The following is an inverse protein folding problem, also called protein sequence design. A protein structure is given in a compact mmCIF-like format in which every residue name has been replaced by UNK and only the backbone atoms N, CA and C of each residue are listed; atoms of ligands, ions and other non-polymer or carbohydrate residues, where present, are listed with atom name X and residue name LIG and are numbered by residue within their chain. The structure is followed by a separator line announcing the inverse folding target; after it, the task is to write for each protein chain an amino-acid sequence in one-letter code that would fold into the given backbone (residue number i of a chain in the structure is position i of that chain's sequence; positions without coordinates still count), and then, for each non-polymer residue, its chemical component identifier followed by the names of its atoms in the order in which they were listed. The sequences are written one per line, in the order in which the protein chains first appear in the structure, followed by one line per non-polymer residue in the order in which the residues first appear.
data_IF_356741740667
#
_entry.id   IF_356741740667
#
_cell.length_a   1.000
_cell.length_b   1.000
_cell.length_c   1.000
_cell.angle_alpha   90.00
_cell.angle_beta   90.00
_cell.angle_gamma   90.00
#
_symmetry.space_group_name_H-M   'P 1'
#
loop_
_entity.id
_entity.type
_entity.pdbx_description
1 polymer ?
#
# COMPACT_ATOMS: atom_id res chain seq x y z
N UNK A 1 10.26 -40.13 32.52
CA UNK A 1 11.50 -39.34 32.00
C UNK A 1 10.58 -38.23 31.35
N UNK A 2 10.33 -37.24 31.63
CA UNK A 2 10.18 -36.06 30.10
C UNK A 2 11.62 -35.24 30.31
N UNK A 3 11.85 -35.69 28.57
CA UNK A 3 12.97 -34.90 28.41
C UNK A 3 12.43 -33.83 28.04
N UNK A 4 12.37 -32.56 28.76
CA UNK A 4 12.66 -31.14 28.76
C UNK A 4 13.34 -30.89 26.88
N UNK A 5 12.49 -30.98 26.49
CA UNK A 5 13.11 -30.25 24.60
C UNK A 5 13.32 -29.09 25.07
N UNK A 6 14.22 -28.60 25.41
CA UNK A 6 15.02 -26.94 24.54
C UNK A 6 14.43 -26.19 23.73
N UNK A 7 13.51 -25.39 23.92
CA UNK A 7 13.25 -24.53 22.81
C UNK A 7 13.98 -24.63 21.82
N UNK A 8 14.95 -24.93 20.61
CA UNK A 8 15.83 -25.29 19.92
C UNK A 8 15.32 -23.70 19.05
N UNK A 9 15.87 -22.23 19.13
CA UNK A 9 15.53 -21.46 18.32
C UNK A 9 16.31 -21.40 16.48
N UNK A 10 15.85 -21.46 16.07
CA UNK A 10 15.78 -21.04 14.26
C UNK A 10 16.60 -20.12 14.57
N UNK A 11 18.05 -19.93 14.26
CA UNK A 11 18.76 -18.64 13.91
C UNK A 11 19.70 -19.15 12.98
N UNK A 12 20.75 -18.55 12.93
CA UNK A 12 22.21 -18.54 11.74
C UNK A 12 22.73 -19.53 12.04
N UNK A 13 23.30 -19.51 13.56
CA UNK A 13 24.13 -20.77 13.83
C UNK A 13 23.36 -22.18 13.30
N UNK A 14 22.19 -22.23 13.99
CA UNK A 14 21.36 -23.74 13.34
C UNK A 14 21.20 -23.82 12.19
N UNK A 15 21.31 -23.02 11.34
CA UNK A 15 21.01 -23.15 9.75
C UNK A 15 21.86 -23.59 9.25
N UNK A 16 23.54 -22.91 9.78
CA UNK A 16 24.67 -23.30 9.11
C UNK A 16 24.86 -25.04 10.02
N UNK A 17 25.08 -25.13 11.04
CA UNK A 17 24.58 -26.59 11.39
C UNK A 17 23.90 -27.60 10.83
N UNK A 18 22.93 -27.47 10.19
CA UNK A 18 22.27 -28.10 8.97
C UNK A 18 22.53 -27.70 7.98
N UNK A 19 23.59 -27.38 7.33
CA UNK A 19 24.71 -27.63 5.88
C UNK A 19 24.84 -26.15 5.19
N UNK A 20 23.53 -24.92 5.83
CA UNK A 20 22.86 -24.30 5.12
C UNK A 20 24.15 -23.30 4.49
N UNK A 21 24.61 -23.05 3.44
CA UNK A 21 25.47 -22.26 2.82
C UNK A 21 25.16 -20.57 3.92
N UNK A 22 26.76 -19.98 3.95
CA UNK A 22 26.59 -18.60 4.85
C UNK A 22 26.06 -17.81 4.20
N UNK A 23 27.29 -17.46 2.96
CA UNK A 23 26.49 -16.76 1.56
C UNK A 23 25.44 -16.64 1.27
N UNK A 24 24.77 -17.59 1.04
CA UNK A 24 22.97 -17.55 0.98
C UNK A 24 22.82 -17.05 1.95
N UNK A 25 22.50 -17.58 3.32
CA UNK A 25 21.88 -17.08 4.25
C UNK A 25 22.12 -15.37 3.99
N UNK A 26 23.59 -15.14 3.83
CA UNK A 26 23.83 -13.29 4.26
C UNK A 26 22.98 -12.64 2.85
N UNK A 27 23.00 -13.72 1.96
CA UNK A 27 22.06 -13.40 1.04
C UNK A 27 20.51 -13.20 1.32
N UNK A 28 20.13 -14.12 2.08
CA UNK A 28 18.72 -13.98 2.49
C UNK A 28 18.36 -12.99 3.56
N UNK A 29 19.40 -11.98 4.48
CA UNK A 29 19.30 -11.52 5.28
C UNK A 29 19.41 -10.22 4.88
N UNK A 30 19.46 -9.77 3.10
CA UNK A 30 19.54 -8.92 2.20
C UNK A 30 18.41 -8.95 1.42
N UNK A 31 17.93 -9.43 0.78
CA UNK A 31 16.51 -9.41 0.29
C UNK A 31 15.70 -9.53 0.95
N UNK A 32 14.52 -8.80 0.81
CA UNK A 32 13.46 -8.65 1.61
C UNK A 32 11.95 -8.78 0.81
N UNK A 33 11.15 -9.53 1.82
CA UNK A 33 10.01 -9.66 1.17
C UNK A 33 9.22 -8.83 0.62
N UNK A 34 8.88 -8.76 -0.74
CA UNK A 34 8.08 -7.42 -1.42
C UNK A 34 6.51 -7.66 -1.10
N UNK A 35 5.98 -6.50 -1.17
CA UNK A 35 4.21 -6.40 -1.53
C UNK A 35 3.81 -6.21 -2.82
N UNK A 36 2.42 -6.86 -3.12
CA UNK A 36 1.85 -7.11 -4.36
C UNK A 36 0.56 -6.28 -3.82
N UNK A 37 0.61 -5.54 -2.86
CA UNK A 37 -0.77 -4.71 -2.39
C UNK A 37 -1.30 -3.88 -3.92
N UNK A 38 -0.49 -3.02 -4.33
CA UNK A 38 -0.86 -2.10 -5.45
C UNK A 38 -1.90 -3.25 -6.84
N UNK A 39 -1.17 -4.44 -6.95
CA UNK A 39 -1.56 -4.89 -8.23
C UNK A 39 -2.64 -5.59 -8.79
N UNK A 40 -3.61 -5.45 -7.58
CA UNK A 40 -4.73 -6.12 -8.30
C UNK A 40 -5.51 -4.71 -8.52
N UNK A 41 -4.56 -3.32 -8.35
CA UNK A 41 -5.46 -2.28 -9.31
C UNK A 41 -5.37 -2.30 -11.02
N UNK A 42 -3.96 -3.28 -11.13
CA UNK A 42 -3.74 -2.70 -12.53
C UNK A 42 -3.23 -4.31 -13.00
N UNK A 43 -3.50 -5.42 -12.61
CA UNK A 43 -3.38 -7.11 -13.05
C UNK A 43 -5.14 -7.46 -12.81
N UNK A 44 -5.33 -8.60 -13.85
CA UNK A 44 -6.12 -8.84 -14.08
C UNK A 44 -6.45 -10.64 -13.91
N UNK A 45 -6.85 -10.94 -13.34
CA UNK A 45 -7.09 -12.79 -13.08
C UNK A 45 -7.07 -13.02 -14.44
N UNK A 46 -6.37 -14.10 -15.10
CA UNK A 46 -6.28 -14.81 -15.75
C UNK A 46 -6.99 -16.24 -15.71
N UNK A 47 -8.62 -16.44 -16.25
CA UNK A 47 -9.33 -17.84 -15.44
C UNK A 47 -8.52 -19.10 -15.70
N UNK A 48 -7.69 -19.52 -15.05
CA UNK A 48 -6.37 -20.76 -15.39
C UNK A 48 -5.93 -20.48 -13.81
N UNK A 49 -5.96 -21.71 -13.04
CA UNK A 49 -5.23 -22.02 -12.34
C UNK A 49 -4.16 -23.47 -12.86
N UNK A 50 -3.12 -23.93 -12.46
CA UNK A 50 -2.51 -24.76 -13.18
C UNK A 50 -0.62 -25.12 -11.83
N UNK A 51 -0.96 -26.56 -12.00
CA UNK A 51 -0.45 -26.68 -11.12
C UNK A 51 1.01 -27.09 -11.66
N UNK A 52 2.37 -26.40 -11.25
CA UNK A 52 3.58 -26.39 -11.64
C UNK A 52 4.67 -26.71 -10.98
N UNK A 53 6.23 -27.03 -11.03
CA UNK A 53 6.87 -26.49 -10.56
C UNK A 53 7.87 -25.22 -10.57
N UNK A 54 7.33 -24.11 -9.83
CA UNK A 54 8.17 -22.73 -9.57
C UNK A 54 9.29 -22.59 -8.76
N UNK A 55 10.38 -21.67 -9.46
CA UNK A 55 11.78 -21.92 -8.90
C UNK A 55 11.61 -21.00 -7.95
N UNK A 56 11.94 -21.67 -6.48
CA UNK A 56 11.95 -20.72 -5.45
C UNK A 56 12.48 -19.08 -5.64
N UNK A 57 13.97 -18.58 -6.93
CA UNK A 57 14.18 -17.51 -6.70
C UNK A 57 13.15 -16.61 -7.27
N UNK A 58 12.22 -17.01 -8.10
CA UNK A 58 10.92 -16.03 -8.34
C UNK A 58 10.29 -15.80 -7.56
N UNK A 59 10.19 -16.49 -6.14
CA UNK A 59 8.83 -16.05 -5.08
C UNK A 59 9.37 -14.86 -4.62
N UNK A 60 8.72 -13.93 -4.69
CA UNK A 60 9.08 -12.55 -4.09
C UNK A 60 8.34 -12.02 -2.63
N UNK A 61 7.09 -12.89 -2.47
CA UNK A 61 6.45 -12.08 -1.59
C UNK A 61 5.57 -13.12 -0.89
N UNK A 62 5.39 -13.00 0.33
CA UNK A 62 4.44 -14.04 1.35
C UNK A 62 3.05 -13.27 1.34
N UNK A 63 2.01 -13.69 1.81
CA UNK A 63 0.31 -13.61 2.12
C UNK A 63 0.51 -11.76 3.38
N UNK A 64 0.34 -10.73 2.68
CA UNK A 64 -0.17 -9.53 3.76
C UNK A 64 0.04 -9.89 5.46
N UNK A 65 -1.22 -10.78 5.21
CA UNK A 65 -1.31 -11.24 7.00
C UNK A 65 -0.02 -12.13 7.65
N UNK A 66 0.87 -12.41 6.61
CA UNK A 66 1.91 -13.91 6.98
C UNK A 66 3.26 -12.87 6.75
N UNK A 67 3.75 -12.21 5.74
CA UNK A 67 4.87 -11.72 5.17
C UNK A 67 4.55 -10.13 5.80
N UNK A 68 5.85 -9.36 6.27
CA UNK A 68 5.89 -8.11 6.59
C UNK A 68 6.78 -7.33 5.44
N UNK A 69 6.35 -6.52 4.54
CA UNK A 69 7.01 -5.88 3.04
C UNK A 69 8.33 -5.09 4.18
N UNK A 70 9.44 -5.53 3.14
CA UNK A 70 10.19 -4.82 3.42
C UNK A 70 11.53 -5.16 4.19
N UNK A 71 11.10 -6.69 5.32
CA UNK A 71 11.88 -7.57 6.12
C UNK A 71 12.50 -8.28 5.46
N UNK A 72 13.56 -8.92 6.28
CA UNK A 72 14.56 -9.45 4.84
C UNK A 72 13.82 -11.11 5.45
N UNK A 73 13.77 -12.21 4.61
CA UNK A 73 13.47 -13.74 4.42
C UNK A 73 13.99 -14.19 5.54
N UNK A 74 15.07 -13.97 6.05
CA UNK A 74 15.78 -14.21 7.11
C UNK A 74 15.01 -13.59 8.59
N UNK A 75 14.51 -12.54 8.83
CA UNK A 75 13.84 -11.87 9.63
C UNK A 75 12.78 -12.97 9.71
N UNK A 76 11.58 -13.24 8.85
CA UNK A 76 10.65 -14.39 9.17
C UNK A 76 10.90 -15.48 9.49
N UNK A 77 12.15 -16.20 8.77
CA UNK A 77 12.58 -17.28 9.58
C UNK A 77 12.51 -17.47 10.71
N UNK A 78 13.47 -16.54 11.21
CA UNK A 78 14.06 -16.42 13.27
C UNK A 78 12.49 -15.88 14.06
N UNK A 79 11.45 -15.70 12.97
CA UNK A 79 9.99 -14.91 13.74
C UNK A 79 10.41 -13.48 14.11
N UNK A 80 11.34 -12.84 13.58
CA UNK A 80 10.94 -11.19 13.80
C UNK A 80 10.85 -10.07 13.10
N UNK A 81 9.49 -10.70 11.94
CA UNK A 81 9.19 -10.46 11.02
C UNK A 81 7.48 -11.03 10.56
N UNK A 82 6.92 -10.82 10.48
CA UNK A 82 5.69 -11.12 10.23
C UNK A 82 4.57 -11.75 11.38
N UNK A 83 3.78 -12.68 10.65
CA UNK A 83 2.85 -13.49 11.63
C UNK A 83 2.97 -15.26 11.16
N UNK A 84 3.84 -15.60 11.14
CA UNK A 84 4.33 -17.22 10.75
C UNK A 84 4.56 -18.12 12.40
N UNK A 85 3.13 -18.71 12.14
CA UNK A 85 2.90 -19.95 13.11
C UNK A 85 4.42 -20.55 13.61
N UNK A 86 4.51 -20.48 15.12
CA UNK A 86 6.34 -20.66 15.33
C UNK A 86 5.96 -22.12 15.24
N UNK A 87 4.92 -22.79 15.64
CA UNK A 87 4.72 -24.25 15.87
C UNK A 87 4.29 -25.16 14.33
N UNK A 88 4.31 -24.44 13.36
CA UNK A 88 4.58 -24.88 11.73
C UNK A 88 5.95 -24.45 11.17
N UNK A 89 6.46 -23.52 11.67
CA UNK A 89 8.26 -23.46 11.69
C UNK A 89 8.66 -24.37 11.94
N UNK A 90 8.28 -25.06 13.47
CA UNK A 90 8.87 -25.97 13.97
C UNK A 90 8.55 -27.46 13.68
N UNK A 91 7.33 -27.40 12.97
CA UNK A 91 7.13 -29.13 12.36
C UNK A 91 8.50 -29.50 11.24
N UNK A 92 8.36 -27.72 10.57
CA UNK A 92 9.53 -27.83 9.20
C UNK A 92 10.49 -27.90 10.01
N UNK A 93 11.02 -27.26 10.58
CA UNK A 93 12.35 -27.43 11.48
C UNK A 93 12.94 -29.08 11.75
N UNK A 94 11.98 -30.27 12.56
CA UNK A 94 12.26 -31.34 12.59
C UNK A 94 12.12 -32.18 11.52
N UNK A 95 11.41 -31.68 11.02
CA UNK A 95 11.31 -32.30 9.33
C UNK A 95 12.99 -32.46 8.51
N UNK A 96 13.30 -31.59 8.30
CA UNK A 96 14.62 -31.14 8.18
C UNK A 96 15.92 -31.62 8.91
N UNK A 97 15.70 -31.71 10.29
CA UNK A 97 16.82 -32.75 11.23
C UNK A 97 16.29 -33.96 10.58
N UNK A 98 14.91 -34.59 10.76
CA UNK A 98 14.72 -35.89 10.22
C UNK A 98 15.25 -36.95 8.64
N UNK A 99 15.28 -35.81 7.91
CA UNK A 99 15.69 -36.14 6.67
C UNK A 99 16.43 -35.89 5.64
N UNK A 100 17.32 -34.61 6.59
CA UNK A 100 18.79 -34.08 5.84
C UNK A 100 18.20 -32.80 4.98
N UNK A 101 19.08 -32.05 4.74
CA UNK A 101 19.01 -30.91 3.84
C UNK A 101 18.68 -31.20 2.42
N UNK A 102 18.95 -32.00 2.03
CA UNK A 102 19.00 -32.09 0.05
C UNK A 102 17.26 -33.16 0.15
N UNK A 103 17.34 -34.10 1.45
CA UNK A 103 16.22 -34.66 1.10
C UNK A 103 14.60 -33.43 1.15
N UNK A 104 15.01 -32.89 2.42
CA UNK A 104 14.63 -31.59 2.81
C UNK A 104 13.80 -31.02 1.71
N UNK A 105 15.26 -30.00 0.88
CA UNK A 105 15.36 -29.33 -0.34
C UNK A 105 13.92 -30.24 -1.79
N UNK A 106 14.46 -31.82 -1.46
CA UNK A 106 13.51 -32.14 -2.63
C UNK A 106 11.88 -32.14 -2.02
N UNK A 107 11.72 -32.78 -0.90
CA UNK A 107 10.43 -32.61 -0.69
C UNK A 107 9.16 -31.32 -1.28
N UNK A 108 10.43 -30.34 -1.40
CA UNK A 108 9.25 -29.14 -1.77
C UNK A 108 8.58 -29.48 -3.23
N UNK A 109 8.90 -30.62 -3.99
CA UNK A 109 8.62 -30.37 -5.11
C UNK A 109 7.35 -31.81 -5.19
N UNK A 110 6.93 -32.59 -3.72
CA UNK A 110 6.04 -33.27 -3.82
C UNK A 110 4.75 -32.38 -4.19
N UNK A 111 3.52 -32.86 -4.83
CA UNK A 111 2.48 -32.54 -4.38
C UNK A 111 1.59 -32.11 -2.90
N UNK A 112 2.27 -33.19 -2.34
CA UNK A 112 1.81 -33.06 -0.68
C UNK A 112 1.82 -31.88 0.13
N UNK A 113 3.28 -31.07 -0.77
CA UNK A 113 3.42 -30.23 0.11
C UNK A 113 3.24 -29.05 -0.42
N UNK A 114 2.02 -28.83 -1.69
CA UNK A 114 1.74 -27.50 -2.58
C UNK A 114 1.24 -26.33 -2.23
N UNK A 115 2.08 -25.30 -2.54
CA UNK A 115 1.35 -24.14 -1.95
C UNK A 115 0.72 -23.16 -2.90
N UNK A 116 0.00 -22.25 -2.72
CA UNK A 116 -0.52 -21.22 -3.45
C UNK A 116 -0.39 -20.32 -3.77
N UNK A 117 0.25 -19.93 -5.23
CA UNK A 117 0.69 -18.78 -5.78
C UNK A 117 0.18 -18.19 -6.68
N UNK A 118 0.28 -16.74 -6.56
CA UNK A 118 0.05 -15.49 -7.56
C UNK A 118 0.78 -15.28 -8.52
N UNK A 119 0.89 -15.46 -10.11
CA UNK A 119 1.55 -15.00 -10.60
C UNK A 119 1.51 -13.78 -11.68
N UNK A 120 2.59 -12.74 -11.47
CA UNK A 120 2.24 -12.20 -12.32
C UNK A 120 3.16 -11.86 -13.68
N UNK A 121 2.74 -11.71 -14.79
CA UNK A 121 3.46 -11.66 -16.09
C UNK A 121 4.52 -10.97 -16.39
N UNK A 122 4.29 -9.67 -16.33
CA UNK A 122 5.44 -8.70 -16.62
C UNK A 122 6.73 -8.59 -15.89
N UNK A 123 6.48 -8.58 -14.63
CA UNK A 123 7.71 -9.06 -13.27
C UNK A 123 8.03 -10.32 -13.38
N UNK A 124 7.42 -11.07 -14.15
CA UNK A 124 7.90 -12.48 -14.06
C UNK A 124 8.47 -13.04 -12.41
N UNK A 125 7.31 -12.82 -11.65
CA UNK A 125 7.53 -12.99 -10.07
C UNK A 125 6.37 -13.85 -9.24
N UNK A 126 6.23 -14.37 -8.32
CA UNK A 126 5.61 -15.11 -7.32
C UNK A 126 5.53 -14.57 -6.16
N UNK A 127 3.90 -14.66 -5.72
CA UNK A 127 3.52 -14.47 -4.39
C UNK A 127 2.60 -15.49 -3.49
N UNK A 128 2.46 -15.81 -2.43
CA UNK A 128 2.23 -16.47 -1.88
C UNK A 128 0.60 -15.93 -2.02
N UNK A 129 -0.35 -16.86 -2.48
CA UNK A 129 -1.13 -16.30 -2.32
C UNK A 129 -2.66 -16.38 -0.90
N UNK A 130 -2.96 -17.67 -0.65
CA UNK A 130 -3.66 -17.74 0.67
C UNK A 130 -2.97 -18.71 1.73
N UNK A 131 -2.40 -19.84 1.46
CA UNK A 131 -1.82 -20.82 2.12
C UNK A 131 -0.60 -21.44 1.30
N UNK A 132 0.51 -21.35 2.17
CA UNK A 132 2.20 -22.15 1.88
C UNK A 132 3.18 -21.01 2.32
N UNK A 133 3.13 -20.12 3.09
CA UNK A 133 3.99 -19.04 3.59
C UNK A 133 4.80 -20.11 4.71
N UNK A 134 4.58 -20.80 5.36
CA UNK A 134 5.57 -21.60 6.16
C UNK A 134 6.90 -22.41 5.27
N UNK A 135 6.19 -23.35 4.04
CA UNK A 135 7.03 -23.94 3.07
C UNK A 135 7.31 -22.96 2.53
N UNK A 136 7.30 -21.87 1.43
CA UNK A 136 7.80 -20.85 1.23
C UNK A 136 8.72 -20.21 1.70
N UNK A 137 8.88 -20.01 3.11
CA UNK A 137 10.16 -19.32 3.97
C UNK A 137 11.03 -20.25 3.96
N UNK A 138 11.13 -21.93 4.20
CA UNK A 138 11.75 -22.78 4.09
C UNK A 138 12.66 -23.02 3.17
N UNK A 139 12.05 -23.09 1.94
CA UNK A 139 12.13 -23.32 0.55
C UNK A 139 13.56 -21.72 0.38
N UNK A 140 12.94 -21.40 0.53
CA UNK A 140 13.73 -19.92 0.02
C UNK A 140 15.41 -20.11 1.24
N UNK A 141 14.96 -20.28 2.74
CA UNK A 141 16.37 -20.42 3.10
C UNK A 141 17.19 -21.37 3.02
N UNK A 142 16.63 -22.86 3.04
CA UNK A 142 17.11 -23.91 2.57
C UNK A 142 17.66 -23.83 0.96
N UNK A 143 17.61 -22.81 0.33
CA UNK A 143 18.21 -22.68 -1.02
C UNK A 143 17.70 -23.64 -1.45
N UNK A 144 15.96 -24.24 -1.96
CA UNK A 144 15.57 -25.26 -2.83
C UNK A 144 15.56 -24.96 -4.03
N UNK A 145 15.38 -25.56 -5.34
CA UNK A 145 15.37 -25.20 -6.76
C UNK A 145 13.92 -24.82 -6.70
N UNK A 146 13.43 -25.32 -6.05
CA UNK A 146 11.60 -25.43 -7.10
C UNK A 146 10.59 -25.41 -5.75
N UNK A 147 9.59 -25.45 -5.47
CA UNK A 147 8.64 -25.85 -4.87
C UNK A 147 7.06 -26.24 -5.86
N UNK A 148 6.43 -27.07 -5.79
CA UNK A 148 5.09 -27.45 -6.08
C UNK A 148 4.22 -26.22 -6.35
N UNK A 149 3.85 -26.11 -6.91
CA UNK A 149 2.41 -24.69 -6.52
C UNK A 149 1.24 -25.03 -7.53
N UNK A 150 0.35 -24.75 -6.91
CA UNK A 150 -0.89 -24.18 -7.89
C UNK A 150 -0.93 -22.90 -8.02
N UNK A 151 -0.83 -22.37 -9.41
CA UNK A 151 -0.46 -21.14 -9.65
C UNK A 151 -2.27 -20.27 -10.40
N UNK A 152 -2.48 -18.85 -9.57
CA UNK A 152 -3.50 -18.59 -10.62
C UNK A 152 -2.68 -17.32 -11.41
N UNK A 153 -2.83 -17.35 -12.25
CA UNK A 153 -1.96 -16.21 -13.70
C UNK A 153 -2.78 -14.89 -13.30
N UNK A 154 -1.95 -13.58 -13.49
CA UNK A 154 -2.46 -12.32 -13.62
C UNK A 154 -1.58 -12.15 -14.30
N UNK A 155 -2.07 -11.18 -15.56
CA UNK A 155 -1.62 -10.37 -16.70
C UNK A 155 -2.14 -9.11 -16.41
N UNK A 156 -0.69 -8.40 -16.86
CA UNK A 156 -0.63 -6.82 -16.13
C UNK A 156 -1.50 -6.51 -17.79
N UNK A 157 -2.43 -5.26 -16.79
CA UNK A 157 -3.42 -4.83 -17.68
C UNK A 157 -2.40 -2.95 -18.00
N UNK A 158 -1.84 -2.57 -19.10
CA UNK A 158 -1.10 -1.05 -19.33
C UNK A 158 -2.11 -0.05 -19.08
N UNK A 159 -3.50 -0.24 -19.49
CA UNK A 159 -4.53 0.99 -19.14
C UNK A 159 -4.81 0.92 -17.83
N UNK A 160 -5.20 -0.07 -17.50
CA UNK A 160 -5.14 0.48 -15.54
C UNK A 160 -4.19 0.80 -14.97
N UNK A 161 -2.99 -0.13 -15.50
CA UNK A 161 -1.67 1.30 -14.79
C UNK A 161 -1.24 2.66 -15.23
N UNK A 162 -1.71 3.05 -16.41
CA UNK A 162 -1.78 4.48 -16.60
C UNK A 162 -2.35 5.68 -16.00
N UNK A 163 -3.96 5.03 -15.61
CA UNK A 163 -4.97 5.14 -15.25
C UNK A 163 -4.69 5.09 -13.29
N UNK A 164 -4.33 4.04 -12.75
CA UNK A 164 -3.53 4.23 -11.66
C UNK A 164 -2.52 5.64 -11.11
N UNK A 165 -1.77 5.75 -11.87
CA UNK A 165 -0.35 6.17 -11.92
C UNK A 165 -1.05 7.56 -11.91
N UNK A 166 -1.96 7.72 -12.82
CA UNK A 166 -2.59 9.02 -12.63
C UNK A 166 -3.38 9.92 -11.55
N UNK A 167 -3.87 8.85 -10.97
CA UNK A 167 -4.89 8.80 -9.72
C UNK A 167 -3.97 8.93 -8.75
N UNK A 168 -2.94 8.56 -8.42
CA UNK A 168 -2.10 8.39 -7.41
C UNK A 168 -1.29 9.59 -7.64
N UNK A 169 -0.57 9.82 -8.73
CA UNK A 169 0.00 11.97 -8.69
C UNK A 169 -0.98 12.95 -8.60
N UNK A 170 -1.79 12.53 -8.72
CA UNK A 170 -3.21 13.62 -8.23
C UNK A 170 -3.42 13.28 -7.04
N UNK A 171 -3.97 12.56 -6.74
CA UNK A 171 -3.49 12.36 -4.95
C UNK A 171 -2.41 13.37 -4.13
N UNK A 172 -1.13 12.79 -4.53
CA UNK A 172 -0.23 13.14 -4.20
C UNK A 172 0.14 14.76 -4.31
N UNK A 173 0.16 14.94 -5.67
CA UNK A 173 -0.41 17.23 -5.49
C UNK A 173 -1.78 17.26 -4.90
N UNK A 174 -2.54 16.65 -4.51
CA UNK A 174 -3.38 17.37 -3.47
C UNK A 174 -2.96 17.01 -2.27
N UNK A 175 -2.39 16.59 -1.97
CA UNK A 175 -1.95 16.27 -0.35
C UNK A 175 -0.75 17.74 0.35
N UNK A 176 0.15 17.63 -1.07
CA UNK A 176 0.92 18.74 -1.16
C UNK A 176 0.40 20.41 -0.91
N UNK A 177 -0.05 20.13 -2.24
CA UNK A 177 -1.27 21.32 -1.94
C UNK A 177 -1.57 22.20 -0.89
N UNK A 178 -2.69 20.91 -0.13
CA UNK A 178 -3.75 21.23 1.64
C UNK A 178 -2.03 21.65 1.71
N UNK A 179 -1.17 20.90 2.67
CA UNK A 179 -0.25 21.46 3.12
C UNK A 179 0.52 22.62 2.75
N UNK A 180 0.99 22.89 1.23
CA UNK A 180 1.34 24.55 1.29
C UNK A 180 0.20 25.38 1.75
N UNK A 181 -1.01 24.67 1.56
CA UNK A 181 -1.76 26.05 1.91
C UNK A 181 -2.22 26.11 3.56
N UNK A 182 -1.26 25.07 4.48
CA UNK A 182 -1.84 24.85 5.53
C UNK A 182 -3.34 24.66 5.77
N UNK A 183 -3.78 23.39 5.09
CA UNK A 183 -5.11 22.31 5.02
C UNK A 183 -5.01 21.05 5.48
N UNK A 184 -5.75 20.53 5.80
CA UNK A 184 -5.78 19.36 6.47
C UNK A 184 -6.94 18.40 5.51
N UNK A 185 -7.03 17.07 5.15
CA UNK A 185 -8.48 16.97 4.60
C UNK A 185 -8.52 15.72 5.42
N UNK A 186 -9.63 15.76 6.40
CA UNK A 186 -10.39 14.72 6.81
C UNK A 186 -11.08 13.76 6.48
N UNK A 187 -10.83 12.49 6.26
CA UNK A 187 -11.78 11.71 5.20
C UNK A 187 -12.56 10.60 6.19
N UNK A 188 -13.65 11.19 5.77
CA UNK A 188 -15.07 10.17 6.68
C UNK A 188 -15.34 8.74 5.58
N UNK A 189 -14.60 7.52 6.52
CA UNK A 189 -15.11 6.55 5.70
C UNK A 189 -16.47 5.91 6.30
N UNK A 190 -17.35 6.07 5.17
CA UNK A 190 -18.73 5.44 5.07
C UNK A 190 -18.49 4.22 4.57
N UNK A 191 -18.86 2.93 5.14
CA UNK A 191 -18.80 1.41 4.77
C UNK A 191 -19.04 1.21 3.12
N UNK A 192 -18.30 1.21 2.84
CA UNK A 192 -18.45 0.47 1.32
C UNK A 192 -18.21 1.42 -0.05
N UNK A 193 -18.63 2.42 -0.06
CA UNK A 193 -19.24 3.28 -1.84
C UNK A 193 -18.83 4.70 -2.27
N UNK A 194 -17.98 5.60 -0.86
CA UNK A 194 -17.67 6.95 -1.35
C UNK A 194 -16.72 7.06 -0.17
N UNK A 195 -15.56 7.59 -0.45
CA UNK A 195 -14.63 8.22 0.36
C UNK A 195 -14.91 9.89 -0.02
N UNK A 196 -16.10 10.43 0.87
CA UNK A 196 -15.94 11.73 1.11
C UNK A 196 -15.21 12.42 2.33
N UNK A 197 -14.89 13.96 2.14
CA UNK A 197 -14.38 14.01 3.19
C UNK A 197 -14.58 15.76 3.74
N UNK A 198 -13.87 16.48 4.57
CA UNK A 198 -13.95 17.74 4.73
C UNK A 198 -12.65 18.31 4.67
N UNK A 199 -11.87 19.34 3.59
CA UNK A 199 -10.83 20.02 3.91
C UNK A 199 -11.49 21.15 4.70
N UNK A 200 -10.04 21.07 5.75
CA UNK A 200 -10.03 21.87 6.97
C UNK A 200 -9.31 22.48 7.79
N UNK A 201 -9.61 23.71 8.51
CA UNK A 201 -8.30 24.05 9.25
C UNK A 201 -9.12 24.33 10.65
N UNK A 202 -8.05 23.80 11.73
CA UNK A 202 -8.45 23.23 13.15
C UNK A 202 -9.94 22.65 12.81
N UNK A 203 -9.81 21.41 12.59
CA UNK A 203 -11.10 21.09 12.49
C UNK A 203 -12.50 21.65 12.31
N UNK A 204 -12.25 22.87 11.75
CA UNK A 204 -13.22 23.65 10.71
C UNK A 204 -13.94 22.98 9.62
N UNK A 205 -14.63 22.50 8.63
CA UNK A 205 -14.89 22.34 7.53
C UNK A 205 -15.02 23.53 6.67
N UNK A 206 -14.09 23.43 5.38
CA UNK A 206 -14.37 24.80 4.29
C UNK A 206 -15.12 24.11 3.38
N UNK A 207 -14.46 22.95 2.79
CA UNK A 207 -14.90 22.54 1.16
C UNK A 207 -15.04 20.81 1.19
N UNK A 208 -16.38 20.54 0.96
CA UNK A 208 -16.84 19.22 0.95
C UNK A 208 -15.73 18.42 -0.40
N UNK A 209 -15.29 17.72 -0.51
CA UNK A 209 -14.80 16.61 -1.33
C UNK A 209 -15.09 15.42 -1.81
N UNK A 210 -15.80 15.21 -2.60
CA UNK A 210 -16.42 14.03 -3.27
C UNK A 210 -14.94 13.41 -3.98
N UNK A 211 -14.21 12.40 -2.73
CA UNK A 211 -13.15 11.51 -3.80
C UNK A 211 -14.01 10.31 -4.34
N UNK A 212 -14.51 9.80 -5.57
CA UNK A 212 -15.27 8.71 -5.97
C UNK A 212 -13.84 7.59 -6.02
N UNK A 213 -14.27 6.74 -5.35
CA UNK A 213 -13.51 5.68 -5.10
C UNK A 213 -14.15 4.64 -6.58
N UNK A 214 -12.52 4.62 -6.89
CA UNK A 214 -11.88 3.88 -8.34
C UNK A 214 -12.08 1.80 -8.15
N UNK A 215 -13.45 1.33 -7.90
CA UNK A 215 -13.50 0.25 -8.06
C UNK A 215 -13.19 -0.69 -9.44
N UNK A 216 -12.73 0.38 -10.41
CA UNK A 216 -12.26 -0.37 -11.57
C UNK A 216 -11.55 0.60 -12.58
N UNK A 217 -10.34 0.40 -12.66
CA UNK A 217 -9.12 1.04 -13.36
C UNK A 217 -9.14 1.19 -15.17
N UNK A 218 -9.73 -0.02 -15.25
CA UNK A 218 -9.98 -0.38 -16.40
C UNK A 218 -11.55 1.12 -17.04
N UNK A 219 -11.78 1.92 -16.20
CA UNK A 219 -13.06 2.64 -16.39
C UNK A 219 -12.52 3.82 -17.02
N UNK A 220 -12.33 4.06 -17.91
CA UNK A 220 -11.78 5.70 -18.31
C UNK A 220 -12.53 6.65 -17.98
N UNK A 221 -13.89 6.50 -18.00
CA UNK A 221 -15.00 7.58 -18.09
C UNK A 221 -15.24 7.71 -16.47
N UNK A 222 -14.62 6.75 -15.70
CA UNK A 222 -14.61 6.78 -14.25
C UNK A 222 -13.52 7.30 -13.23
N UNK A 223 -12.30 6.73 -14.27
CA UNK A 223 -10.90 7.77 -14.19
C UNK A 223 -11.18 9.22 -14.32
N UNK A 224 -11.40 9.70 -15.27
CA UNK A 224 -11.70 11.16 -15.93
C UNK A 224 -12.74 11.99 -14.66
N UNK A 225 -13.59 11.25 -14.53
CA UNK A 225 -14.65 11.95 -13.39
C UNK A 225 -13.69 12.34 -12.09
N UNK A 226 -13.08 11.42 -11.77
CA UNK A 226 -12.27 11.48 -9.92
C UNK A 226 -11.03 12.58 -10.55
N UNK A 227 -10.26 12.37 -11.79
CA UNK A 227 -9.23 13.72 -12.19
C UNK A 227 -10.20 15.12 -12.30
N UNK A 228 -11.26 15.08 -12.84
CA UNK A 228 -11.86 16.29 -12.62
C UNK A 228 -12.94 16.94 -11.57
N UNK A 229 -12.50 16.25 -10.55
CA UNK A 229 -13.27 16.91 -9.43
C UNK A 229 -12.08 17.01 -8.28
N UNK A 230 -10.94 16.32 -8.64
CA UNK A 230 -9.80 16.93 -8.09
C UNK A 230 -9.39 18.35 -8.66
N UNK A 231 -9.20 18.28 -9.97
CA UNK A 231 -9.16 19.41 -10.49
C UNK A 231 -10.20 20.82 -10.39
N UNK A 232 -11.33 20.52 -10.06
CA UNK A 232 -12.15 21.58 -9.51
C UNK A 232 -11.82 22.20 -7.95
N UNK A 233 -11.52 21.02 -7.09
CA UNK A 233 -11.22 21.52 -5.69
C UNK A 233 -9.98 22.30 -6.06
N UNK A 234 -9.14 21.89 -6.69
CA UNK A 234 -7.46 22.52 -6.92
C UNK A 234 -7.76 24.07 -7.47
N UNK A 235 -8.80 24.30 -8.41
CA UNK A 235 -9.18 25.13 -8.58
C UNK A 235 -9.85 26.27 -7.86
N UNK A 236 -10.80 26.31 -6.96
CA UNK A 236 -11.57 26.60 -6.17
C UNK A 236 -10.28 27.42 -4.68
N UNK A 237 -9.13 26.28 -4.37
CA UNK A 237 -8.39 26.53 -4.21
C UNK A 237 -7.40 27.58 -4.33
N UNK A 238 -6.96 27.78 -5.74
CA UNK A 238 -6.57 28.62 -6.06
C UNK A 238 -6.95 29.94 -6.09
N UNK A 239 -8.27 30.07 -5.83
CA UNK A 239 -9.54 31.19 -6.48
C UNK A 239 -9.14 31.59 -5.24
N UNK A 240 -9.17 31.07 -3.88
CA UNK A 240 -9.35 31.21 -2.90
C UNK A 240 -7.99 32.19 -2.26
N UNK A 241 -6.51 31.22 -2.75
CA UNK A 241 -5.52 32.04 -2.08
C UNK A 241 -5.05 33.39 -3.20
N UNK A 242 -6.07 33.29 -4.31
CA UNK A 242 -5.77 34.57 -5.25
C UNK A 242 -6.39 35.86 -4.88
N UNK A 243 -7.63 35.50 -4.33
CA UNK A 243 -8.65 36.55 -3.49
C UNK A 243 -7.42 36.99 -1.92
N UNK A 244 -7.12 35.76 -1.05
CA UNK A 244 -6.75 36.18 -0.02
C UNK A 244 -5.25 37.22 -0.50
N UNK A 245 -3.97 37.18 -1.26
CA UNK A 245 -3.32 37.66 -1.57
C UNK A 245 -3.89 39.26 -2.24
N UNK A 246 -4.76 39.16 -3.02
CA UNK A 246 -5.38 40.62 -3.38
C UNK A 246 -5.75 41.31 -2.75
N UNK A 247 -6.35 40.80 -1.33
CA UNK A 247 -6.74 41.61 -0.04
C UNK A 247 -5.54 41.79 1.11
N UNK A 248 -4.34 41.91 0.24
CA UNK A 248 -3.43 41.52 1.27
C UNK A 248 -3.32 42.63 1.84
N UNK A 249 -3.51 44.05 0.99
CA UNK A 249 -3.01 45.21 1.13
C UNK A 249 -4.37 46.03 2.73
N UNK A 250 -4.90 45.30 2.95
CA UNK A 250 -5.48 45.04 3.91
C UNK A 250 -5.01 44.52 5.37
N UNK A 251 -4.21 45.08 5.93
CA UNK A 251 -3.49 44.02 7.26
C UNK A 251 -4.68 44.36 8.50
N UNK A 252 -5.66 44.57 8.48
CA UNK A 252 -6.52 44.88 9.89
C UNK A 252 -7.39 43.46 9.25
N UNK A 253 -7.17 42.19 9.66
CA UNK A 253 -8.27 41.12 9.21
C UNK A 253 -9.50 41.77 9.60
N UNK A 254 -10.25 42.12 10.51
CA UNK A 254 -11.21 42.56 10.57
C UNK A 254 -12.19 43.48 9.93
N UNK A 255 -11.04 45.01 9.24
CA UNK A 255 -11.76 45.48 8.31
C UNK A 255 -11.41 44.63 6.89
N UNK A 256 -10.72 43.32 6.93
CA UNK A 256 -10.81 42.84 5.94
C UNK A 256 -11.67 41.92 5.48
N UNK A 257 -12.38 41.34 6.43
CA UNK A 257 -13.95 40.31 6.80
C UNK A 257 -14.81 41.56 6.58
N UNK A 258 -14.90 42.29 6.67
CA UNK A 258 -16.12 43.70 6.38
C UNK A 258 -16.17 43.86 5.23
N UNK A 259 -15.08 44.14 4.58
CA UNK A 259 -14.98 44.70 3.14
C UNK A 259 -15.48 43.33 2.26
N UNK A 260 -15.03 42.26 2.36
CA UNK A 260 -15.14 40.97 2.07
C UNK A 260 -16.57 40.58 1.76
N UNK A 261 -17.16 40.95 3.18
CA UNK A 261 -18.48 40.85 3.12
C UNK A 261 -19.42 41.91 1.99
N UNK A 262 -19.41 43.26 2.19
CA UNK A 262 -19.81 44.15 1.67
C UNK A 262 -20.32 43.74 0.26
N UNK A 263 -19.07 43.52 -0.42
CA UNK A 263 -18.67 42.66 -1.73
C UNK A 263 -19.13 41.76 -2.33
N UNK A 264 -19.64 41.03 -1.47
CA UNK A 264 -20.00 39.87 -1.78
C UNK A 264 -21.46 39.80 -2.17
N UNK A 265 -22.08 40.72 -1.31
CA UNK A 265 -23.58 41.11 -1.74
C UNK A 265 -23.99 41.56 -3.46
N UNK A 266 -22.80 41.97 -4.12
CA UNK A 266 -22.80 42.28 -5.49
C UNK A 266 -22.41 41.23 -6.44
N UNK A 267 -22.03 39.66 -6.07
CA UNK A 267 -21.13 38.67 -6.80
C UNK A 267 -22.18 38.12 -7.18
N UNK A 268 -21.83 37.00 -8.15
CA UNK A 268 -22.88 36.13 -9.07
C UNK A 268 -22.83 34.38 -8.11
N UNK A 269 -23.50 33.83 -7.92
CA UNK A 269 -23.50 32.68 -6.73
C UNK A 269 -22.33 31.81 -6.86
N UNK A 270 -21.58 31.87 -8.34
CA UNK A 270 -20.08 31.27 -8.45
C UNK A 270 -19.04 32.12 -7.79
N UNK A 271 -19.05 33.07 -7.56
CA UNK A 271 -18.08 33.86 -7.13
C UNK A 271 -18.31 34.42 -5.20
N UNK A 272 -19.55 34.39 -5.31
CA UNK A 272 -20.23 34.44 -3.62
C UNK A 272 -19.08 33.28 -2.80
N UNK A 273 -19.49 31.78 -3.45
CA UNK A 273 -19.32 30.59 -3.38
C UNK A 273 -17.44 30.64 -2.60
N UNK A 274 -16.62 31.56 -3.52
CA UNK A 274 -15.06 31.72 -3.29
C UNK A 274 -14.81 32.82 -2.16
N UNK A 275 -16.08 33.71 -1.91
CA UNK A 275 -15.67 34.34 -0.95
C UNK A 275 -16.39 33.83 0.78
N UNK A 276 -17.17 33.15 0.42
CA UNK A 276 -17.67 32.37 1.91
C UNK A 276 -16.60 31.62 1.86
N UNK A 277 -16.29 30.85 1.23
CA UNK A 277 -15.24 29.74 1.92
C UNK A 277 -13.38 30.59 2.49
N UNK A 278 -13.33 31.52 2.02
CA UNK A 278 -11.98 32.53 2.33
C UNK A 278 -12.46 33.30 3.64
N UNK A 279 -14.14 33.41 3.64
CA UNK A 279 -14.48 34.50 4.82
C UNK A 279 -14.51 33.12 6.34
N UNK A 280 -15.00 31.71 5.95
CA UNK A 280 -14.62 30.94 6.80
C UNK A 280 -13.40 30.22 7.33
N UNK A 281 -12.44 30.43 6.14
CA UNK A 281 -11.33 30.19 6.13
C UNK A 281 -10.81 31.49 7.59
N UNK A 282 -10.62 32.54 7.45
CA UNK A 282 -10.56 33.76 8.21
C UNK A 282 -11.07 33.33 9.74
N UNK A 283 -12.44 32.64 9.94
CA UNK A 283 -12.86 32.68 10.87
C UNK A 283 -12.34 31.43 12.19
N UNK A 284 -11.91 30.34 10.85
CA UNK A 284 -11.10 29.46 11.27
C UNK A 284 -9.68 29.87 12.03
N UNK A 285 -9.45 31.06 11.33
CA UNK A 285 -8.09 31.20 11.95
C UNK A 285 -6.89 31.04 10.86
N UNK A 286 -7.06 30.68 9.47
CA UNK A 286 -6.28 29.81 8.69
C UNK A 286 -5.10 31.20 8.25
N UNK A 287 -5.86 32.16 8.76
CA UNK A 287 -4.54 33.47 8.07
C UNK A 287 -3.45 34.06 8.82
N UNK A 288 -3.56 33.45 10.16
CA UNK A 288 -2.60 33.23 11.56
C UNK A 288 -1.48 32.35 10.86
N UNK A 289 -1.88 30.96 9.92
CA UNK A 289 -0.91 30.22 9.81
C UNK A 289 -0.11 30.11 8.37
N UNK A 290 -1.13 30.99 7.43
CA UNK A 290 -1.05 31.17 6.32
C UNK A 290 0.10 31.93 5.67
N UNK A 291 1.82 31.91 5.81
CA UNK A 291 2.74 32.79 5.81
C UNK A 291 2.87 32.40 4.02
N UNK A 292 2.43 32.93 3.34
CA UNK A 292 1.95 33.44 1.45
C UNK A 292 3.65 34.13 1.54
#
# INVERSE_FOLDING_TARGET
MSVIEGNIIIDESYLVEQGICKDHLEGMKQETVQCDSDYHYYYEMVDTEEDILVPVKKIKGLTGSKGEANRSWFDHITNKAGNLSWARLNNLRRSLEEQGLESFRQSFKDPGYQVKLIHYDKEDSYYVGSDGNHHTVWAKITNAPSICARVSRYKFNPLKWMNYQSIREMEAKFQRTLKQYNLEFDAEQYWMEADFGYIQVNDWPILYFECPVIFDYGNESKVHTVLQEYEKVFNQLEQIVRLHKKWGFVSDIKKRVLLLKALQLFLNEERQGVYNMLLDLYKAGWHEKYRG
#
